data_IF_928864546035
#
_entry.id   IF_928864546035
#
_cell.length_a   1.000
_cell.length_b   1.000
_cell.length_c   1.000
_cell.angle_alpha   90.00
_cell.angle_beta   90.00
_cell.angle_gamma   90.00
#
_symmetry.space_group_name_H-M   'P 1'
#
loop_
_entity.id
_entity.type
_entity.pdbx_description
1 polymer ?
#
# COMPACT_ATOMS: atom_id res chain seq x y z
N UNK A 1 -4.84 7.21 -13.91
CA UNK A 1 -5.48 7.27 -12.75
C UNK A 1 -4.88 6.16 -12.25
N UNK A 2 -4.17 4.73 -12.21
CA UNK A 2 -4.53 3.81 -11.78
C UNK A 2 -2.81 3.98 -10.76
N UNK A 3 -2.10 4.90 -10.94
CA UNK A 3 -0.42 4.46 -10.21
C UNK A 3 -0.54 5.29 -8.77
N UNK A 4 -1.30 6.24 -8.80
CA UNK A 4 -1.65 6.61 -7.30
C UNK A 4 -2.43 6.00 -6.43
N UNK A 5 -2.78 5.51 -6.89
CA UNK A 5 -3.96 4.27 -5.83
C UNK A 5 -2.97 2.84 -5.29
N UNK A 6 -1.37 2.57 -6.74
CA UNK A 6 -0.75 1.95 -5.98
C UNK A 6 0.30 2.26 -4.93
N UNK A 7 0.68 3.67 -5.31
CA UNK A 7 1.64 4.42 -4.39
C UNK A 7 1.27 4.76 -3.11
N UNK A 8 -0.09 4.66 -2.11
CA UNK A 8 -0.50 4.72 -1.08
C UNK A 8 -1.70 4.05 -0.91
N UNK A 9 -2.27 2.77 -1.70
CA UNK A 9 -3.13 2.26 -1.18
C UNK A 9 -4.40 3.06 -1.42
N UNK A 10 -4.53 3.89 -1.21
CA UNK A 10 -5.95 4.60 -0.81
C UNK A 10 -6.99 4.02 -1.62
N UNK A 11 -8.59 3.53 -0.87
CA UNK A 11 -9.06 3.31 -1.40
C UNK A 11 -9.19 1.39 -1.52
N UNK A 12 -8.29 0.67 -1.90
CA UNK A 12 -7.91 -0.23 -1.41
C UNK A 12 -8.88 -1.34 -0.37
N UNK A 13 -8.37 -0.54 0.69
CA UNK A 13 -8.76 -1.35 2.28
C UNK A 13 -7.79 -2.25 2.57
N UNK A 14 -6.94 -2.92 2.06
CA UNK A 14 -5.88 -3.36 2.40
C UNK A 14 -5.29 -2.82 3.59
N UNK A 15 -4.31 -1.42 4.06
CA UNK A 15 -3.92 -1.01 5.03
C UNK A 15 -4.62 -1.16 6.26
N UNK A 16 -6.13 -0.77 6.46
CA UNK A 16 -6.95 -1.10 7.73
C UNK A 16 -6.54 -2.63 7.75
N UNK A 17 -5.95 -3.56 7.48
CA UNK A 17 -6.22 -5.10 8.06
C UNK A 17 -5.03 -4.65 8.96
N UNK A 18 -4.02 -3.90 8.28
CA UNK A 18 -2.48 -3.58 9.64
C UNK A 18 -3.46 -2.66 10.38
N UNK A 19 -3.64 -1.61 10.19
CA UNK A 19 -4.20 -0.71 11.42
C UNK A 19 -5.09 -1.42 12.47
N UNK A 20 -5.98 -2.17 11.60
CA UNK A 20 -6.74 -2.91 13.47
C UNK A 20 -6.03 -3.78 14.04
N UNK A 21 -4.59 -4.10 13.74
CA UNK A 21 -3.85 -4.95 14.85
C UNK A 21 -3.42 -3.73 15.85
N UNK A 22 -3.41 -2.68 15.66
CA UNK A 22 -2.60 -1.62 16.62
C UNK A 22 -3.26 -1.17 17.54
N UNK A 23 -2.89 -1.41 18.95
CA UNK A 23 -3.16 -1.07 20.27
C UNK A 23 -3.54 0.41 20.46
N UNK A 24 -4.56 0.79 19.83
CA UNK A 24 -4.97 2.33 20.19
C UNK A 24 -6.47 3.10 21.19
N UNK A 25 -6.47 3.57 21.80
CA UNK A 25 -7.35 4.05 23.02
C UNK A 25 -8.49 4.49 22.11
N UNK A 26 -8.48 4.39 20.98
CA UNK A 26 -10.01 5.47 20.19
C UNK A 26 -9.34 4.62 18.59
N UNK A 27 -10.21 4.38 17.99
CA UNK A 27 -10.47 4.19 16.08
C UNK A 27 -9.99 5.28 15.25
N UNK A 28 -10.22 6.05 15.51
CA UNK A 28 -10.34 7.64 15.15
C UNK A 28 -8.28 8.10 14.93
N UNK A 29 -8.03 7.90 16.12
CA UNK A 29 -6.82 8.08 16.48
C UNK A 29 -5.67 7.33 15.41
N UNK A 30 -5.95 6.13 15.39
CA UNK A 30 -5.48 4.96 14.33
C UNK A 30 -5.95 5.59 12.93
N UNK A 31 -7.03 5.65 12.48
CA UNK A 31 -7.41 6.55 11.44
C UNK A 31 -6.19 8.02 10.71
N UNK A 32 -6.37 8.74 12.15
CA UNK A 32 -5.43 9.85 11.60
C UNK A 32 -3.72 9.21 11.33
N UNK A 33 -3.34 8.32 11.80
CA UNK A 33 -2.02 7.63 11.52
C UNK A 33 -2.23 7.28 10.51
N UNK A 34 -2.93 6.51 9.59
CA UNK A 34 -3.28 6.42 8.43
C UNK A 34 -3.38 7.53 7.02
N UNK A 35 -3.89 8.91 7.57
CA UNK A 35 -3.47 9.58 6.78
C UNK A 35 -2.45 10.34 6.92
N UNK A 36 -2.02 10.11 7.88
CA UNK A 36 -0.23 10.74 8.29
C UNK A 36 1.04 10.08 6.55
N UNK A 37 -0.04 8.05 7.01
CA UNK A 37 1.08 7.77 6.03
C UNK A 37 1.26 8.07 4.62
N UNK A 38 -0.51 8.14 3.94
CA UNK A 38 -0.65 8.94 2.75
C UNK A 38 0.00 10.37 2.34
N UNK A 39 -0.05 10.93 3.19
CA UNK A 39 0.86 12.17 3.09
C UNK A 39 1.97 12.66 2.99
N UNK A 40 2.86 11.44 3.74
CA UNK A 40 4.13 11.19 3.36
C UNK A 40 4.71 10.60 2.24
N UNK A 41 3.93 9.64 1.60
CA UNK A 41 3.65 9.22 0.17
C UNK A 41 3.34 10.04 -0.51
N UNK A 42 2.58 11.18 -0.41
CA UNK A 42 2.50 12.08 -1.23
C UNK A 42 3.19 12.71 -1.50
N UNK A 43 4.12 13.28 -0.34
CA UNK A 43 5.26 14.19 -0.64
C UNK A 43 6.45 13.76 -0.92
N UNK A 44 7.16 12.41 -0.72
CA UNK A 44 7.85 11.37 -1.46
C UNK A 44 7.79 11.43 -2.74
N UNK A 45 6.59 11.13 -3.34
CA UNK A 45 6.15 10.68 -4.90
C UNK A 45 6.36 12.17 -5.39
N UNK A 46 5.87 13.26 -5.31
CA UNK A 46 6.10 14.72 -5.29
C UNK A 46 7.49 15.16 -5.58
N UNK A 47 8.21 14.92 -4.61
CA UNK A 47 9.67 15.40 -4.62
C UNK A 47 10.37 14.57 -5.94
N UNK A 48 9.92 13.35 -6.13
CA UNK A 48 10.54 12.33 -6.80
C UNK A 48 9.95 13.11 -8.37
N UNK A 49 8.80 13.19 -8.42
CA UNK A 49 8.25 13.72 -9.54
C UNK A 49 9.00 15.03 -10.18
N UNK A 50 8.90 15.87 -9.24
CA UNK A 50 9.69 17.64 -9.10
C UNK A 50 11.02 17.16 -9.73
N UNK A 51 11.70 16.44 -9.06
CA UNK A 51 13.20 15.89 -9.38
C UNK A 51 13.46 15.55 -10.85
N UNK A 52 12.69 14.39 -10.98
CA UNK A 52 12.51 14.08 -12.09
C UNK A 52 12.43 15.29 -13.36
N UNK A 53 11.40 16.09 -12.87
CA UNK A 53 11.24 16.78 -14.46
C UNK A 53 12.55 18.05 -13.92
N UNK A 54 12.63 18.58 -13.25
CA UNK A 54 13.75 19.57 -13.28
C UNK A 54 15.16 19.07 -13.37
N UNK A 55 15.32 17.72 -14.26
CA UNK A 55 16.49 17.07 -14.29
C UNK A 55 16.25 17.21 -15.93
N UNK A 56 15.12 17.39 -16.92
CA UNK A 56 14.81 17.29 -17.63
C UNK A 56 14.92 15.84 -18.32
N UNK A 57 15.31 15.22 -17.72
CA UNK A 57 14.83 13.84 -18.36
C UNK A 57 14.03 12.92 -18.87
N UNK A 58 12.60 13.66 -18.44
CA UNK A 58 11.16 13.56 -18.47
C UNK A 58 11.55 13.80 -20.37
N UNK A 59 11.96 14.12 -20.99
CA UNK A 59 12.44 15.10 -22.11
C UNK A 59 12.77 13.48 -23.20
N UNK A 60 13.63 12.52 -22.60
CA UNK A 60 14.25 11.48 -23.02
C UNK A 60 13.70 9.91 -22.23
N UNK A 61 12.84 9.82 -21.56
CA UNK A 61 12.12 9.16 -20.93
C UNK A 61 10.34 9.04 -21.26
N UNK A 62 10.17 9.91 -21.90
CA UNK A 62 8.62 9.92 -21.86
C UNK A 62 7.82 9.05 -22.47
N UNK A 63 7.54 8.22 -22.21
CA UNK A 63 6.63 7.02 -22.04
C UNK A 63 7.91 5.67 -22.24
N UNK A 64 9.07 5.74 -21.84
CA UNK A 64 9.97 4.89 -21.84
C UNK A 64 9.94 4.03 -20.83
N UNK A 65 10.95 3.27 -20.48
CA UNK A 65 11.48 2.49 -19.34
C UNK A 65 11.60 3.18 -18.32
N UNK A 66 10.51 2.98 -16.96
CA UNK A 66 10.87 3.71 -15.69
C UNK A 66 11.89 3.63 -15.17
N UNK A 67 12.42 2.17 -14.93
CA UNK A 67 13.38 1.55 -14.48
C UNK A 67 14.68 2.17 -14.85
N UNK A 68 14.90 2.18 -15.47
CA UNK A 68 16.19 2.96 -16.62
C UNK A 68 15.93 4.70 -16.38
N UNK A 69 14.57 4.83 -16.09
CA UNK A 69 14.74 6.56 -16.18
C UNK A 69 14.89 6.90 -14.63
N UNK A 70 14.72 5.99 -13.82
CA UNK A 70 15.10 6.14 -12.26
C UNK A 70 16.90 5.62 -11.83
N UNK A 71 17.47 4.89 -12.63
CA UNK A 71 18.54 4.58 -13.37
C UNK A 71 19.58 5.76 -13.26
N UNK A 72 18.97 6.18 -14.51
CA UNK A 72 19.74 7.84 -15.09
C UNK A 72 19.37 8.98 -13.84
N UNK A 73 18.43 9.27 -13.31
CA UNK A 73 18.14 10.27 -12.09
C UNK A 73 19.46 10.25 -11.04
N UNK A 74 19.32 8.94 -10.92
CA UNK A 74 19.81 8.64 -9.67
C UNK A 74 21.78 8.60 -9.89
N UNK A 75 21.84 8.01 -11.49
CA UNK A 75 23.62 7.81 -11.99
C UNK A 75 24.04 9.20 -11.67
N UNK A 76 23.47 11.10 -11.33
CA UNK A 76 24.17 11.96 -11.86
C UNK A 76 24.65 12.36 -10.24
N UNK A 77 24.44 11.22 -9.45
CA UNK A 77 25.74 11.14 -7.89
C UNK A 77 26.09 10.07 -8.01
N UNK A 78 28.21 9.84 -7.98
CA UNK A 78 28.68 8.73 -8.21
C UNK A 78 28.29 8.00 -6.88
N UNK A 79 26.99 7.70 -5.94
CA UNK A 79 26.82 6.91 -4.91
C UNK A 79 25.26 6.54 -5.13
N UNK A 80 24.23 7.29 -6.44
CA UNK A 80 23.09 7.27 -6.39
C UNK A 80 22.88 6.02 -6.96
N UNK A 81 23.38 5.60 -8.14
CA UNK A 81 23.04 4.07 -8.75
C UNK A 81 23.08 2.95 -7.10
N UNK A 82 23.78 2.78 -6.48
CA UNK A 82 24.08 1.71 -5.46
C UNK A 82 23.19 2.51 -4.25
N UNK A 83 22.40 3.27 -3.87
CA UNK A 83 21.47 3.81 -2.95
C UNK A 83 20.47 3.69 -3.44
N UNK A 84 19.85 3.71 -5.06
CA UNK A 84 18.74 3.50 -5.19
C UNK A 84 18.40 1.97 -5.15
N UNK A 85 19.54 1.07 -5.69
CA UNK A 85 20.06 -0.27 -5.62
C UNK A 85 19.65 -0.74 -4.17
N UNK A 86 19.54 -0.02 -2.79
CA UNK A 86 19.49 -0.56 -1.87
C UNK A 86 18.14 0.37 -1.15
N UNK A 87 17.74 1.11 -1.77
CA UNK A 87 16.49 1.91 -1.44
C UNK A 87 15.12 0.87 -1.92
N UNK A 88 15.16 0.42 -3.25
CA UNK A 88 14.75 -0.60 -3.94
C UNK A 88 14.34 -2.13 -2.50
N UNK A 89 15.56 -2.24 -2.66
CA UNK A 89 15.79 -3.52 -2.00
C UNK A 89 14.61 -3.18 -0.73
N UNK A 90 14.97 -2.86 0.10
CA UNK A 90 14.40 -1.97 1.24
C UNK A 90 12.90 -2.44 1.51
N UNK A 91 12.40 -1.24 0.01
CA UNK A 91 11.02 -1.29 -0.24
C UNK A 91 10.41 -2.33 -0.51
N UNK A 92 10.90 -2.89 -1.37
CA UNK A 92 10.40 -4.31 -2.06
C UNK A 92 10.11 -5.55 -1.03
N UNK A 93 11.28 -5.54 -0.24
CA UNK A 93 11.30 -6.19 1.31
C UNK A 93 9.96 -5.95 2.21
N UNK A 94 9.98 -4.39 2.55
CA UNK A 94 8.37 -3.98 3.10
C UNK A 94 7.28 -4.27 2.48
N UNK A 95 7.03 -3.90 0.99
CA UNK A 95 5.73 -4.20 0.40
C UNK A 95 5.69 -5.92 0.62
N UNK A 96 6.38 -6.75 0.18
CA UNK A 96 6.34 -8.06 0.45
C UNK A 96 5.80 -8.66 1.53
N UNK A 97 6.26 -8.08 3.13
CA UNK A 97 6.01 -8.34 4.82
C UNK A 97 4.39 -8.26 4.64
N UNK A 98 4.30 -6.40 3.79
CA UNK A 98 2.72 -6.42 4.40
C UNK A 98 1.62 -7.21 3.16
N UNK A 99 2.19 -7.18 2.19
CA UNK A 99 0.92 -7.66 1.21
C UNK A 99 1.21 -9.51 1.53
N UNK A 100 2.27 -10.08 2.08
CA UNK A 100 2.33 -11.32 2.57
C UNK A 100 1.32 -11.57 3.57
N UNK A 101 1.16 -10.53 5.02
CA UNK A 101 0.50 -10.50 5.98
C UNK A 101 -1.27 -9.98 5.42
N UNK A 102 -1.65 -8.91 4.65
CA UNK A 102 -3.18 -8.87 4.71
C UNK A 102 -3.57 -9.58 3.48
N UNK A 103 -2.75 -10.74 2.73
CA UNK A 103 -3.69 -11.75 2.05
C UNK A 103 -3.65 -13.24 2.74
N UNK A 104 -2.84 -13.21 3.46
CA UNK A 104 -2.51 -14.25 5.13
C UNK A 104 -4.04 -14.04 5.93
N UNK A 105 -4.48 -12.73 6.70
CA UNK A 105 -5.53 -12.06 7.25
C UNK A 105 -6.62 -12.65 6.10
N UNK A 106 -6.40 -12.31 4.79
CA UNK A 106 -7.86 -12.27 3.97
C UNK A 106 -8.41 -13.53 3.83
N UNK A 107 -6.90 -14.85 3.67
CA UNK A 107 -6.75 -16.45 3.25
C UNK A 107 -7.55 -16.16 4.69
N UNK A 108 -7.05 -16.06 5.45
CA UNK A 108 -7.74 -17.02 7.33
C UNK A 108 -8.83 -16.19 7.36
N UNK A 109 -9.29 -15.51 6.93
CA UNK A 109 -10.78 -15.22 7.31
C UNK A 109 -11.78 -15.68 6.13
N UNK A 110 -11.57 -16.21 5.14
CA UNK A 110 -12.08 -17.50 4.04
C UNK A 110 -12.15 -18.41 4.56
N UNK A 111 -11.33 -18.95 5.28
CA UNK A 111 -10.62 -20.71 5.19
C UNK A 111 -10.09 -21.12 6.48
N UNK A 112 -10.79 -19.93 7.38
CA UNK A 112 -10.39 -20.49 8.87
C UNK A 112 -8.75 -20.48 8.85
N UNK A 113 -7.99 -20.26 10.34
CA UNK A 113 -7.10 -20.47 10.71
C UNK A 113 -5.64 -21.42 10.16
N UNK A 114 -6.60 -22.53 9.60
CA UNK A 114 -5.52 -23.63 9.06
C UNK A 114 -4.35 -23.64 7.91
N UNK A 115 -5.12 -22.12 7.16
CA UNK A 115 -4.57 -21.64 5.81
C UNK A 115 -3.50 -21.14 5.87
N UNK A 116 -3.22 -20.22 6.84
CA UNK A 116 -2.14 -19.27 7.54
C UNK A 116 -0.71 -19.79 6.96
N UNK A 117 -0.19 -21.05 7.35
CA UNK A 117 0.90 -21.90 6.70
C UNK A 117 1.02 -22.21 5.28
N UNK A 118 -0.05 -22.36 4.71
CA UNK A 118 -0.35 -23.10 3.31
C UNK A 118 0.21 -21.50 2.54
N UNK A 119 -0.94 -20.64 3.08
CA UNK A 119 -0.77 -19.41 2.39
C UNK A 119 0.91 -18.90 2.52
N UNK A 120 1.48 -19.15 3.47
CA UNK A 120 2.77 -18.36 3.53
C UNK A 120 3.68 -19.06 2.78
N UNK A 121 3.97 -20.24 2.89
CA UNK A 121 4.65 -21.45 1.95
C UNK A 121 4.34 -21.00 0.72
N UNK A 122 3.25 -20.58 -0.08
CA UNK A 122 2.35 -20.38 -1.05
C UNK A 122 2.96 -18.90 -1.88
N UNK A 123 2.94 -17.63 -0.79
CA UNK A 123 3.28 -16.71 -1.05
C UNK A 123 4.98 -16.70 -1.11
N UNK A 124 6.14 -17.02 -0.69
CA UNK A 124 7.70 -16.98 -0.23
C UNK A 124 7.59 -17.93 -1.31
N UNK A 125 7.41 -18.46 -2.36
CA UNK A 125 7.20 -19.59 -3.53
C UNK A 125 6.97 -18.28 -4.33
N UNK A 126 6.01 -18.15 -5.08
CA UNK A 126 5.58 -16.90 -5.40
C UNK A 126 6.51 -15.41 -5.39
N UNK A 127 6.90 -15.24 -4.04
CA UNK A 127 7.91 -14.54 -4.17
C UNK A 127 9.27 -14.31 -5.11
N UNK A 128 9.50 -15.79 -4.70
CA UNK A 128 11.09 -16.10 -5.44
C UNK A 128 10.82 -16.72 -6.97
N UNK A 129 9.38 -16.91 -7.60
CA UNK A 129 9.43 -17.41 -8.99
C UNK A 129 8.69 -16.19 -9.51
N UNK A 130 7.88 -15.45 -8.93
CA UNK A 130 7.45 -14.45 -9.77
C UNK A 130 8.58 -13.17 -10.29
N UNK A 131 9.48 -13.08 -9.92
CA UNK A 131 10.78 -12.50 -11.29
C UNK A 131 11.24 -12.96 -12.15
N UNK A 132 10.94 -14.35 -12.49
CA UNK A 132 11.39 -15.05 -13.36
C UNK A 132 9.95 -15.16 -14.45
N UNK A 133 8.78 -14.71 -14.68
CA UNK A 133 7.81 -14.72 -15.36
C UNK A 133 7.74 -13.37 -15.69
N UNK A 134 6.91 -13.20 -16.82
CA UNK A 134 6.54 -11.83 -17.52
C UNK A 134 5.58 -11.26 -16.91
N UNK A 135 6.45 -10.03 -16.28
CA UNK A 135 6.22 -9.21 -15.36
C UNK A 135 4.71 -8.29 -16.19
N UNK A 136 4.58 -8.37 -17.27
CA UNK A 136 3.54 -7.51 -18.03
C UNK A 136 2.01 -8.18 -17.73
N UNK A 137 2.08 -9.59 -17.67
CA UNK A 137 0.97 -10.23 -17.86
C UNK A 137 0.50 -10.37 -15.93
N UNK A 138 1.65 -10.33 -14.78
CA UNK A 138 1.83 -10.08 -13.63
C UNK A 138 0.97 -9.06 -13.49
N UNK A 139 1.37 -7.75 -13.90
CA UNK A 139 1.17 -6.53 -13.81
C UNK A 139 -0.65 -6.55 -13.77
N UNK A 140 -1.15 -6.53 -14.88
CA UNK A 140 -1.92 -6.30 -15.58
C UNK A 140 -3.43 -7.74 -14.56
N UNK A 141 -2.53 -8.62 -14.14
CA UNK A 141 -4.07 -8.99 -13.51
C UNK A 141 -3.71 -8.71 -11.72
N UNK A 142 -2.84 -8.23 -11.61
CA UNK A 142 -2.48 -7.37 -10.19
C UNK A 142 -3.57 -6.52 -10.53
N UNK A 143 -3.41 -5.63 -11.34
CA UNK A 143 -4.62 -4.14 -11.63
C UNK A 143 -5.59 -4.34 -11.59
N UNK A 144 -6.19 -5.39 -12.06
CA UNK A 144 -7.98 -6.11 -12.56
C UNK A 144 -8.14 -6.64 -10.70
N UNK A 145 -7.21 -7.34 -9.89
CA UNK A 145 -7.04 -7.56 -8.69
C UNK A 145 -7.75 -6.58 -8.17
N UNK A 146 -6.71 -5.62 -7.75
CA UNK A 146 -6.93 -4.55 -7.34
C UNK A 146 -8.32 -3.59 -7.26
N UNK A 147 -8.61 -3.52 -8.16
CA UNK A 147 -10.06 -2.61 -8.94
C UNK A 147 -10.76 -3.70 -8.34
N UNK A 148 -10.99 -4.97 -8.56
CA UNK A 148 -12.08 -5.94 -7.49
C UNK A 148 -12.01 -5.84 -6.36
N UNK A 149 -10.89 -5.50 -5.07
CA UNK A 149 -11.20 -5.19 -4.02
C UNK A 149 -11.09 -3.90 -3.34
N UNK A 150 -10.91 -2.59 -4.68
CA UNK A 150 -11.31 -1.16 -4.32
C UNK A 150 -13.14 -1.41 -4.68
N UNK A 151 -13.87 -1.97 -5.28
CA UNK A 151 -15.01 -1.82 -5.50
C UNK A 151 -15.84 -1.91 -4.05
N UNK A 152 -15.72 -3.00 -3.49
CA UNK A 152 -16.40 -3.87 -2.55
C UNK A 152 -16.01 -2.23 -1.06
N UNK A 153 -14.97 -2.20 -1.10
CA UNK A 153 -14.30 -1.71 0.28
C UNK A 153 -14.86 0.14 -0.23
N UNK A 154 -15.04 0.62 -1.48
CA UNK A 154 -15.61 2.26 -1.63
C UNK A 154 -17.15 2.03 -1.17
N UNK A 155 -17.67 0.89 -1.73
CA UNK A 155 -18.94 0.73 -1.48
C UNK A 155 -19.21 1.37 0.06
N UNK A 156 -18.62 0.25 1.07
CA UNK A 156 -18.75 -0.31 2.17
C UNK A 156 -18.51 1.49 2.74
N UNK A 157 -17.26 2.01 3.02
CA UNK A 157 -16.95 2.98 3.07
C UNK A 157 -17.79 4.63 2.95
N UNK A 158 -18.95 4.12 1.64
CA UNK A 158 -19.90 5.34 1.52
C UNK A 158 -21.13 4.85 2.23
N UNK A 159 -20.90 3.58 2.75
CA UNK A 159 -22.46 3.38 3.49
C UNK A 159 -21.99 3.47 4.95
N UNK A 160 -21.12 3.45 5.10
CA UNK A 160 -20.80 3.34 6.49
C UNK A 160 -19.98 4.84 6.99
N UNK A 161 -19.87 6.28 6.13
CA UNK A 161 -19.69 7.33 6.33
C UNK A 161 -20.38 7.67 7.31
N UNK A 162 -21.34 7.78 7.56
CA UNK A 162 -22.58 8.37 8.61
C UNK A 162 -21.65 7.67 9.88
N UNK A 163 -21.77 6.43 10.63
CA UNK A 163 -20.75 6.25 11.23
C UNK A 163 -19.26 6.55 11.48
N UNK A 164 -18.66 6.50 10.76
CA UNK A 164 -17.46 7.42 10.76
C UNK A 164 -17.81 8.99 11.24
N UNK A 165 -18.66 9.73 10.76
CA UNK A 165 -18.66 10.77 11.03
C UNK A 165 -18.89 11.09 12.68
N UNK A 166 -19.77 10.07 12.97
CA UNK A 166 -19.97 10.01 14.39
C UNK A 166 -19.21 9.82 15.13
N UNK A 167 -18.36 8.63 15.05
CA UNK A 167 -16.99 8.21 15.89
C UNK A 167 -15.87 9.17 15.69
N UNK A 168 -15.73 10.38 14.66
CA UNK A 168 -14.74 11.46 14.88
C UNK A 168 -15.33 12.54 15.54
N UNK A 169 -16.93 12.82 15.75
CA UNK A 169 -17.15 14.27 16.47
C UNK A 169 -17.37 13.35 17.88
N UNK A 170 -17.32 12.13 18.03
CA UNK A 170 -17.16 11.42 19.97
C UNK A 170 -15.42 11.54 20.22
N UNK A 171 -14.38 11.34 19.03
CA UNK A 171 -13.47 11.81 19.74
C UNK A 171 -12.80 13.11 19.81
N UNK A 172 -13.48 13.64 19.00
CA UNK A 172 -13.21 15.42 19.55
C UNK A 172 -13.81 15.81 20.78
N UNK A 173 -15.24 15.18 21.44
CA UNK A 173 -15.90 15.71 22.20
C UNK A 173 -15.04 15.20 23.54
N UNK A 174 -14.50 14.08 23.65
CA UNK A 174 -13.32 13.75 24.96
C UNK A 174 -13.67 13.02 25.34
N UNK A 175 -15.24 12.34 24.76
CA UNK A 175 -15.99 10.98 24.76
C UNK A 175 -14.75 9.69 25.32
N UNK A 176 -15.05 8.53 26.39
CA UNK A 176 -14.11 7.40 26.47
C UNK A 176 -14.80 6.81 25.32
N UNK A 177 -13.70 6.21 24.69
CA UNK A 177 -14.21 4.86 23.83
C UNK A 177 -14.55 3.95 24.57
N UNK A 178 -15.76 3.52 23.92
CA UNK A 178 -16.27 2.13 24.46
C UNK A 178 -16.32 1.09 23.29
N UNK A 179 -15.53 -0.16 23.24
CA UNK A 179 -15.53 -1.04 22.00
C UNK A 179 -17.05 -1.60 22.11
N UNK A 180 -17.98 -2.01 20.87
CA UNK A 180 -18.66 -2.79 20.88
C UNK A 180 -18.60 -4.21 21.48
N UNK A 181 -19.76 -4.12 22.25
CA UNK A 181 -19.32 -5.71 22.96
C UNK A 181 -19.24 -7.21 22.33
N UNK A 182 -18.25 -8.16 22.37
CA UNK A 182 -17.97 -9.01 21.60
C UNK A 182 -19.33 -10.12 21.88
N UNK A 183 -19.60 -10.69 20.86
CA UNK A 183 -21.19 -11.67 20.42
C UNK A 183 -20.28 -12.80 19.71
#
# INVERSE_FOLDING_TARGET
MGRGIFANEAGLGSAAIAHAQAQVDHPVRQGFWGLTEMLLSLTVTTLMALTFIASGLWQRFLGGDRVEAARALFAEHPLGVAMLGLMLAVFALGTMVSWGFYGEEGAAYLFGEGIRWPYRLTFVTFAFVGPMGGLAALTSVADTLNGLMAIPNLVALLALGGLVGRLVREFFSGMPWQPPEED
#
